data_IF_367047458672
#
_entry.id   IF_367047458672
#
_cell.length_a   1.000
_cell.length_b   1.000
_cell.length_c   1.000
_cell.angle_alpha   90.00
_cell.angle_beta   90.00
_cell.angle_gamma   90.00
#
_symmetry.space_group_name_H-M   'P 1'
#
loop_
_entity.id
_entity.type
_entity.pdbx_description
1 polymer ?
#
# COMPACT_ATOMS: atom_id res chain seq x y z
N UNK A 1 68.70 28.19 7.23
CA UNK A 1 67.51 27.34 7.55
C UNK A 1 66.13 27.14 6.46
N UNK A 2 66.31 25.99 6.14
CA UNK A 2 65.02 25.96 5.07
C UNK A 2 63.54 25.81 5.64
N UNK A 3 62.83 26.18 4.46
CA UNK A 3 61.43 25.88 4.92
C UNK A 3 60.88 24.30 5.20
N UNK A 4 62.29 23.52 4.70
CA UNK A 4 61.71 21.91 4.74
C UNK A 4 62.16 21.43 6.38
N UNK A 5 62.82 22.27 7.16
CA UNK A 5 63.03 21.54 8.76
C UNK A 5 61.74 22.38 9.65
N UNK A 6 60.99 23.32 9.61
CA UNK A 6 60.21 23.45 10.21
C UNK A 6 58.84 22.84 10.33
N UNK A 7 58.33 22.02 9.07
CA UNK A 7 57.60 21.01 8.87
C UNK A 7 57.38 20.15 9.87
N UNK A 8 58.97 19.05 10.05
CA UNK A 8 59.37 18.14 10.68
C UNK A 8 58.93 17.71 12.36
N UNK A 9 58.85 19.01 12.53
CA UNK A 9 58.66 18.90 14.12
C UNK A 9 57.73 19.50 14.73
N UNK A 10 56.51 19.66 14.27
CA UNK A 10 54.86 20.13 14.36
C UNK A 10 54.25 18.73 15.73
N UNK A 11 54.57 18.86 16.65
CA UNK A 11 53.64 17.66 17.21
C UNK A 11 52.51 17.09 17.03
N UNK A 12 52.18 15.95 16.32
CA UNK A 12 50.73 15.35 16.13
C UNK A 12 50.07 15.35 17.29
N UNK A 13 49.43 16.40 17.89
CA UNK A 13 48.70 16.03 18.55
C UNK A 13 47.44 15.14 18.32
N UNK A 14 47.59 13.74 18.02
CA UNK A 14 45.92 12.81 18.40
C UNK A 14 45.47 13.33 19.39
N UNK A 15 44.50 14.58 19.07
CA UNK A 15 43.11 14.79 19.83
C UNK A 15 42.39 13.10 19.63
N UNK A 16 43.02 12.22 20.54
CA UNK A 16 41.47 11.30 21.01
C UNK A 16 40.59 11.78 21.06
N UNK A 17 39.73 11.97 20.18
CA UNK A 17 37.99 11.97 20.57
C UNK A 17 37.27 11.11 21.45
N UNK A 18 37.60 11.35 22.42
CA UNK A 18 37.05 10.55 23.41
C UNK A 18 34.94 11.12 23.20
N UNK A 19 35.08 9.25 22.40
CA UNK A 19 33.52 9.52 22.61
C UNK A 19 32.97 9.22 23.75
N UNK A 20 32.46 10.73 24.10
CA UNK A 20 31.60 10.32 24.91
C UNK A 20 30.55 8.90 25.09
N UNK A 21 30.46 8.47 25.69
CA UNK A 21 28.92 7.45 25.50
C UNK A 21 27.99 7.91 26.09
N UNK A 22 27.16 8.44 25.10
CA UNK A 22 25.81 9.68 25.04
C UNK A 22 25.21 8.14 26.14
N UNK A 23 25.32 8.63 27.48
CA UNK A 23 24.07 8.73 28.66
C UNK A 23 23.00 8.52 27.88
N UNK A 24 22.03 7.40 27.52
CA UNK A 24 20.71 7.76 26.77
C UNK A 24 19.83 9.28 27.19
N UNK A 25 19.83 10.39 26.71
CA UNK A 25 19.04 11.19 26.83
C UNK A 25 17.74 11.12 27.00
N UNK A 26 17.01 10.62 27.90
CA UNK A 26 15.58 10.40 28.08
C UNK A 26 14.87 12.01 28.42
N UNK A 27 14.57 13.23 27.98
CA UNK A 27 14.29 14.24 27.58
C UNK A 27 13.52 14.43 26.55
N UNK A 28 13.96 13.67 25.76
CA UNK A 28 13.02 13.47 24.24
C UNK A 28 11.27 12.54 24.77
N UNK A 29 11.85 11.55 25.92
CA UNK A 29 10.44 10.89 25.95
C UNK A 29 9.05 12.02 26.58
N UNK A 30 9.76 12.79 26.84
CA UNK A 30 8.72 13.91 27.87
C UNK A 30 7.53 14.46 26.45
N UNK A 31 8.25 14.38 25.36
CA UNK A 31 7.46 14.66 24.17
C UNK A 31 6.54 13.57 23.93
N UNK A 32 6.93 12.35 23.52
CA UNK A 32 6.49 11.26 22.91
C UNK A 32 5.64 10.17 23.29
N UNK A 33 5.73 10.64 25.12
CA UNK A 33 4.65 9.50 26.09
C UNK A 33 3.59 10.16 25.81
N UNK A 34 2.72 11.05 25.32
CA UNK A 34 1.40 11.24 24.93
C UNK A 34 1.12 10.27 23.85
N UNK A 35 1.66 10.37 22.87
CA UNK A 35 1.61 9.77 21.60
C UNK A 35 1.55 8.29 22.09
N UNK A 36 2.84 8.01 22.57
CA UNK A 36 2.97 6.42 23.23
C UNK A 36 2.00 6.22 23.99
N UNK A 37 1.25 6.83 24.83
CA UNK A 37 -0.17 5.95 25.34
C UNK A 37 -1.37 5.95 24.29
N UNK A 38 -1.42 6.62 23.76
CA UNK A 38 -2.59 6.52 22.72
C UNK A 38 -2.41 5.75 21.77
N UNK A 39 -1.08 5.61 21.35
CA UNK A 39 -1.31 4.18 20.19
C UNK A 39 -0.73 3.00 21.03
N UNK A 40 -0.29 3.17 22.63
CA UNK A 40 -0.80 1.64 23.08
C UNK A 40 -1.80 1.55 23.28
N UNK A 41 -2.75 2.63 23.71
CA UNK A 41 -4.27 2.26 23.93
C UNK A 41 -4.97 1.99 23.04
N UNK A 42 -4.94 2.38 21.84
CA UNK A 42 -5.64 2.31 20.58
C UNK A 42 -5.30 1.66 19.76
N UNK A 43 -4.37 0.80 19.68
CA UNK A 43 -3.40 0.38 18.51
C UNK A 43 -3.07 -1.33 19.39
N UNK A 44 -2.15 -1.20 20.36
CA UNK A 44 -1.52 -2.50 20.90
C UNK A 44 -2.91 -3.32 21.83
N UNK A 45 -3.09 -2.74 22.66
CA UNK A 45 -3.92 -3.48 23.87
C UNK A 45 -5.23 -4.17 22.47
N UNK A 46 -5.56 -3.24 21.60
CA UNK A 46 -6.85 -4.17 21.13
C UNK A 46 -6.40 -5.30 19.99
N UNK A 47 -5.20 -5.28 19.59
CA UNK A 47 -4.18 -6.36 18.83
C UNK A 47 -3.95 -7.69 20.06
N UNK A 48 -3.38 -7.15 21.35
CA UNK A 48 -3.15 -8.21 22.19
C UNK A 48 -4.16 -8.76 22.57
N UNK A 49 -5.81 -8.07 22.92
CA UNK A 49 -7.04 -8.75 23.23
C UNK A 49 -6.91 -10.06 21.88
N UNK A 50 -6.96 -9.31 20.76
CA UNK A 50 -7.36 -10.02 19.46
C UNK A 50 -6.60 -11.65 19.25
N UNK A 51 -5.48 -11.15 19.91
CA UNK A 51 -4.81 -12.06 20.07
C UNK A 51 -5.47 -13.20 21.06
N UNK A 52 -5.59 -12.40 22.32
CA UNK A 52 -6.02 -13.58 23.25
C UNK A 52 -7.61 -14.14 23.02
N UNK A 53 -8.18 -13.37 22.61
CA UNK A 53 -10.01 -14.14 21.88
C UNK A 53 -9.38 -14.89 20.87
N UNK A 54 -8.59 -15.42 20.34
CA UNK A 54 -8.21 -16.09 18.93
C UNK A 54 -8.27 -17.53 19.82
N UNK A 55 -7.78 -17.55 21.23
CA UNK A 55 -7.13 -18.88 21.17
C UNK A 55 -8.82 -19.76 22.30
N UNK A 56 -9.63 -18.75 22.11
CA UNK A 56 -10.80 -19.23 22.82
C UNK A 56 -11.83 -19.22 21.75
N UNK A 57 -13.39 -19.82 22.01
CA UNK A 57 -14.35 -20.61 21.31
C UNK A 57 -15.91 -20.08 22.35
N UNK A 58 -16.52 -19.58 21.69
CA UNK A 58 -18.03 -19.48 21.99
C UNK A 58 -18.64 -20.39 21.56
N UNK A 59 -19.11 -21.33 22.67
CA UNK A 59 -20.03 -22.18 22.24
C UNK A 59 -21.64 -21.75 22.66
N UNK A 60 -22.48 -22.45 22.08
CA UNK A 60 -24.04 -22.46 22.14
C UNK A 60 -24.53 -22.40 23.30
N UNK A 61 -23.92 -23.14 24.22
CA UNK A 61 -24.41 -23.90 25.50
C UNK A 61 -22.65 -24.01 26.14
N UNK A 62 -22.99 -23.32 27.57
CA UNK A 62 -21.60 -23.15 28.19
C UNK A 62 -20.65 -22.08 28.31
N UNK A 63 -20.84 -21.13 27.41
CA UNK A 63 -19.93 -19.60 27.42
C UNK A 63 -19.02 -19.99 26.28
N UNK A 64 -17.95 -19.17 26.85
CA UNK A 64 -16.52 -18.75 26.56
C UNK A 64 -15.64 -20.37 26.85
N UNK A 65 -14.64 -20.54 26.10
CA UNK A 65 -13.91 -21.95 26.28
C UNK A 65 -12.63 -22.05 25.97
N UNK A 66 -12.00 -21.93 26.37
CA UNK A 66 -10.16 -22.18 26.04
C UNK A 66 -10.01 -23.27 25.14
N UNK A 67 -9.66 -23.31 23.92
CA UNK A 67 -9.35 -24.44 22.86
C UNK A 67 -8.02 -24.40 22.11
N UNK A 68 -7.19 -23.58 22.53
CA UNK A 68 -5.79 -23.14 22.19
C UNK A 68 -5.48 -22.63 20.67
N UNK A 69 -4.68 -23.36 19.90
CA UNK A 69 -4.87 -23.03 18.76
C UNK A 69 -5.93 -23.86 17.65
N UNK A 70 -6.90 -24.18 18.43
CA UNK A 70 -8.19 -25.14 17.49
C UNK A 70 -8.95 -23.97 16.12
N UNK A 71 -8.72 -22.63 16.51
CA UNK A 71 -9.24 -21.87 15.43
C UNK A 71 -8.29 -21.89 14.33
N UNK A 72 -6.92 -21.63 14.55
CA UNK A 72 -5.91 -21.46 13.99
C UNK A 72 -6.04 -22.95 12.42
N UNK A 73 -5.98 -23.99 13.52
CA UNK A 73 -6.43 -25.64 12.64
C UNK A 73 -7.35 -25.54 11.47
N UNK A 74 -8.78 -24.85 12.47
CA UNK A 74 -9.72 -24.64 11.35
C UNK A 74 -10.03 -23.96 10.24
N UNK A 75 -8.88 -22.78 10.69
CA UNK A 75 -8.30 -21.75 9.15
C UNK A 75 -8.00 -22.88 8.15
N UNK A 76 -7.20 -23.34 8.45
CA UNK A 76 -5.98 -24.27 7.67
C UNK A 76 -6.58 -24.43 6.77
N UNK A 77 -7.78 -25.07 7.01
CA UNK A 77 -8.74 -26.24 6.24
C UNK A 77 -9.81 -25.67 5.79
N UNK A 78 -10.47 -23.90 6.02
CA UNK A 78 -11.10 -23.04 5.52
C UNK A 78 -10.87 -23.43 4.18
N UNK A 79 -11.80 -23.60 3.56
CA UNK A 79 -11.52 -23.01 1.79
C UNK A 79 -11.95 -21.90 1.42
N UNK A 80 -13.16 -21.30 2.06
CA UNK A 80 -12.99 -20.05 2.10
C UNK A 80 -12.55 -18.75 2.16
N UNK A 81 -11.84 -18.82 3.49
CA UNK A 81 -10.26 -18.67 3.64
C UNK A 81 -9.50 -18.35 2.40
N UNK A 82 -8.66 -19.63 2.06
CA UNK A 82 -7.99 -19.56 1.00
C UNK A 82 -8.39 -19.10 -0.52
N UNK A 83 -9.69 -19.31 -0.82
CA UNK A 83 -9.93 -18.63 -1.97
C UNK A 83 -10.18 -17.36 -1.86
N UNK A 84 -10.31 -16.36 -0.62
CA UNK A 84 -10.68 -15.36 -0.48
C UNK A 84 -9.21 -14.51 -0.78
N UNK A 85 -8.09 -15.14 0.46
CA UNK A 85 -6.57 -14.65 0.03
C UNK A 85 -6.01 -15.14 -1.42
N UNK A 86 -6.30 -15.89 -2.18
CA UNK A 86 -5.97 -16.04 -3.03
C UNK A 86 -6.39 -14.80 -4.37
N UNK A 87 -7.45 -14.83 -4.04
CA UNK A 87 -8.61 -13.38 -4.97
C UNK A 87 -7.69 -12.09 -4.83
N UNK A 88 -7.12 -12.21 -3.38
CA UNK A 88 -6.44 -11.37 -2.76
C UNK A 88 -5.24 -10.83 -3.42
N UNK A 89 -4.36 -12.08 -3.51
CA UNK A 89 -3.15 -12.06 -4.19
C UNK A 89 -3.00 -12.06 -5.61
N UNK A 90 -3.86 -12.73 -6.64
CA UNK A 90 -4.48 -12.29 -7.78
C UNK A 90 -4.52 -10.71 -8.13
N UNK A 91 -5.53 -10.23 -7.24
CA UNK A 91 -5.73 -8.92 -7.35
C UNK A 91 -4.38 -7.86 -7.09
N UNK A 92 -3.74 -8.47 -6.16
CA UNK A 92 -2.49 -7.62 -5.60
C UNK A 92 -1.60 -7.90 -7.23
N UNK A 93 -0.89 -8.90 -7.20
CA UNK A 93 -0.14 -9.10 -8.09
C UNK A 93 -0.54 -8.42 -9.77
N UNK A 94 -1.96 -8.06 -10.36
CA UNK A 94 -2.37 -7.89 -11.32
C UNK A 94 -1.93 -5.78 -11.39
N UNK A 95 -2.94 -5.61 -10.39
CA UNK A 95 -3.55 -4.13 -9.87
C UNK A 95 -2.39 -3.65 -9.43
N UNK A 96 -1.45 -4.13 -8.80
CA UNK A 96 -0.42 -3.44 -8.22
C UNK A 96 0.88 -2.63 -9.00
N UNK A 97 1.51 -3.94 -10.05
CA UNK A 97 2.55 -3.26 -11.17
C UNK A 97 1.20 -2.28 -12.00
N UNK A 98 -0.14 -2.70 -12.46
CA UNK A 98 -0.85 -1.42 -13.16
C UNK A 98 -0.67 -0.19 -13.24
N UNK A 99 -1.09 0.33 -11.27
CA UNK A 99 -1.09 1.37 -10.66
C UNK A 99 0.25 2.01 -10.66
N UNK A 100 0.97 1.31 -10.11
CA UNK A 100 2.37 1.95 -10.14
C UNK A 100 3.44 1.97 -11.27
N UNK A 101 3.20 1.48 -12.55
CA UNK A 101 3.54 2.02 -13.88
C UNK A 101 2.95 3.04 -14.25
N UNK A 102 1.56 3.12 -13.93
CA UNK A 102 0.70 4.58 -14.54
C UNK A 102 1.28 5.40 -13.43
N UNK A 103 1.66 5.45 -12.08
CA UNK A 103 1.77 6.39 -10.92
C UNK A 103 3.20 6.95 -11.69
N UNK A 104 4.17 6.26 -12.05
CA UNK A 104 5.58 6.52 -12.40
C UNK A 104 5.33 6.98 -13.92
N UNK A 105 4.99 6.42 -14.80
CA UNK A 105 4.58 7.01 -15.70
C UNK A 105 3.90 8.79 -15.83
N UNK A 106 2.53 9.07 -14.98
CA UNK A 106 2.50 10.60 -14.68
C UNK A 106 3.71 11.25 -14.14
N UNK A 107 4.49 10.87 -12.70
CA UNK A 107 4.95 11.17 -12.46
C UNK A 107 6.66 12.03 -13.50
N UNK A 108 6.78 11.04 -14.22
CA UNK A 108 8.12 11.31 -14.99
C UNK A 108 7.54 11.82 -16.12
N UNK A 109 5.86 12.18 -16.77
CA UNK A 109 5.51 12.79 -17.59
C UNK A 109 5.47 14.63 -17.03
N UNK A 110 4.90 14.47 -15.48
CA UNK A 110 5.04 16.20 -14.87
C UNK A 110 6.43 16.43 -14.23
N UNK A 111 7.25 15.51 -14.03
CA UNK A 111 8.82 15.97 -14.13
C UNK A 111 9.95 16.60 -15.32
N UNK A 112 8.93 17.00 -17.00
CA UNK A 112 9.43 16.75 -17.59
C UNK A 112 9.14 18.39 -17.54
N UNK A 113 10.61 18.99 -18.24
CA UNK A 113 10.92 20.43 -18.18
C UNK A 113 9.82 21.14 -19.37
N UNK A 114 9.49 20.57 -19.94
CA UNK A 114 8.48 20.46 -21.50
C UNK A 114 7.04 20.96 -21.05
N UNK A 115 6.63 20.50 -19.97
CA UNK A 115 5.17 20.19 -19.48
C UNK A 115 4.66 21.56 -19.30
N UNK A 116 3.97 22.74 -19.61
CA UNK A 116 2.88 23.93 -19.06
C UNK A 116 2.64 23.29 -18.23
N UNK A 117 1.60 24.17 -17.33
CA UNK A 117 1.14 23.77 -16.02
C UNK A 117 0.89 22.31 -15.37
N UNK A 118 2.07 21.94 -15.04
CA UNK A 118 2.93 21.22 -14.15
C UNK A 118 1.59 21.23 -12.81
N UNK A 119 1.56 21.83 -12.61
CA UNK A 119 0.97 22.42 -11.03
C UNK A 119 -0.46 21.49 -11.29
N UNK A 120 -1.29 22.02 -12.35
CA UNK A 120 -2.70 21.55 -12.64
C UNK A 120 -2.81 20.32 -12.56
N UNK A 121 -2.07 19.46 -13.54
CA UNK A 121 -2.28 18.04 -13.84
C UNK A 121 -1.59 17.40 -12.46
N UNK A 122 -0.60 18.08 -11.47
CA UNK A 122 -0.94 17.26 -10.08
C UNK A 122 -1.72 17.60 -9.27
N UNK A 123 -2.52 18.40 -9.35
CA UNK A 123 -3.64 18.84 -8.29
C UNK A 123 -4.47 17.84 -9.20
N UNK A 124 -5.06 17.54 -10.19
CA UNK A 124 -6.32 16.92 -10.65
C UNK A 124 -6.19 15.61 -10.89
N UNK A 125 -4.26 15.17 -10.82
CA UNK A 125 -4.47 13.43 -10.73
C UNK A 125 -4.30 13.25 -9.70
N UNK A 126 -4.12 13.96 -8.42
CA UNK A 126 -4.04 13.72 -6.65
C UNK A 126 -5.28 13.67 -6.64
N UNK A 127 -6.16 14.54 -6.71
CA UNK A 127 -7.86 14.58 -6.86
C UNK A 127 -8.43 13.65 -6.40
N UNK A 128 -8.25 12.58 -6.90
CA UNK A 128 -9.41 10.78 -6.68
C UNK A 128 -9.01 10.90 -5.72
N UNK A 129 -7.81 10.81 -4.59
CA UNK A 129 -7.25 10.36 -3.53
C UNK A 129 -8.13 11.07 -2.36
N UNK A 130 -8.42 12.43 -2.53
CA UNK A 130 -8.69 13.07 -1.74
C UNK A 130 -10.16 12.30 -1.50
N UNK A 131 -11.11 11.96 -2.56
CA UNK A 131 -12.57 11.99 -2.31
C UNK A 131 -12.80 10.16 -1.39
N UNK A 132 -13.73 10.08 -0.59
CA UNK A 132 -14.14 9.19 0.50
C UNK A 132 -14.20 7.67 -0.59
N UNK A 133 -13.61 6.98 -0.60
CA UNK A 133 -13.53 5.57 -0.57
C UNK A 133 -15.73 5.15 -1.26
N UNK A 134 -16.08 5.49 -0.14
CA UNK A 134 -17.77 4.79 -0.53
C UNK A 134 -18.19 5.78 -1.42
N UNK A 135 -17.40 7.13 -1.65
CA UNK A 135 -18.16 7.88 -2.29
C UNK A 135 -17.67 7.60 -3.90
N UNK A 136 -16.55 7.35 -4.01
CA UNK A 136 -16.09 6.89 -5.41
C UNK A 136 -16.48 5.70 -5.71
N UNK A 137 -16.67 4.69 -4.62
CA UNK A 137 -17.12 3.27 -5.19
C UNK A 137 -18.70 3.66 -5.07
N UNK A 138 -19.25 4.04 -4.54
CA UNK A 138 -20.85 4.21 -5.72
C UNK A 138 -20.86 4.94 -6.91
N UNK A 139 -20.41 6.03 -7.10
CA UNK A 139 -19.77 6.90 -8.74
C UNK A 139 -19.46 6.05 -9.34
N UNK A 140 -18.44 5.03 -9.47
CA UNK A 140 -18.01 3.64 -10.05
C UNK A 140 -19.03 2.96 -10.35
N UNK A 141 -19.47 2.83 -9.34
CA UNK A 141 -20.52 1.40 -9.69
C UNK A 141 -21.71 1.50 -10.14
N UNK A 142 -22.43 3.26 -10.38
CA UNK A 142 -23.34 3.62 -10.70
C UNK A 142 -22.81 3.80 -12.43
N UNK A 143 -21.52 4.46 -12.55
CA UNK A 143 -20.77 4.07 -14.26
C UNK A 143 -20.78 2.82 -14.61
N UNK A 144 -20.44 2.03 -13.86
CA UNK A 144 -20.75 0.67 -14.57
C UNK A 144 -21.82 -0.06 -14.71
N UNK A 145 -23.38 0.46 -14.01
CA UNK A 145 -24.27 0.08 -14.63
C UNK A 145 -24.54 -0.29 -16.39
N UNK A 146 -24.90 -1.74 -16.04
CA UNK A 146 -24.90 -2.09 -18.12
C UNK A 146 -26.11 -1.25 -18.39
N UNK A 147 -27.45 -1.02 -17.92
CA UNK A 147 -28.38 -0.71 -18.45
C UNK A 147 -28.40 1.58 -18.55
N UNK A 148 -27.65 1.97 -17.37
CA UNK A 148 -27.25 3.25 -17.14
C UNK A 148 -25.96 3.89 -16.90
N UNK A 149 -25.54 5.13 -16.86
CA UNK A 149 -24.20 5.20 -16.46
C UNK A 149 -23.73 4.88 -17.90
N UNK A 150 -22.15 5.07 -17.57
CA UNK A 150 -21.43 5.46 -18.72
C UNK A 150 -21.29 4.09 -19.31
N UNK A 151 -21.11 2.70 -18.41
CA UNK A 151 -21.33 1.40 -19.28
C UNK A 151 -22.79 0.98 -20.50
N UNK A 152 -23.49 1.25 -19.52
CA UNK A 152 -25.43 1.79 -20.32
C UNK A 152 -25.08 2.27 -21.38
N UNK A 153 -24.92 3.61 -21.46
CA UNK A 153 -24.74 4.53 -22.47
C UNK A 153 -23.90 4.14 -23.67
N UNK A 154 -22.67 3.37 -23.55
CA UNK A 154 -21.78 2.81 -24.14
C UNK A 154 -22.26 1.48 -24.93
N UNK A 155 -23.10 0.86 -24.29
CA UNK A 155 -23.79 -0.11 -25.03
C UNK A 155 -24.87 -0.18 -25.65
N UNK A 156 -26.20 1.01 -25.59
CA UNK A 156 -26.69 1.78 -26.24
C UNK A 156 -26.09 2.08 -27.86
N UNK A 157 -24.75 2.73 -27.83
CA UNK A 157 -24.17 3.47 -28.84
C UNK A 157 -23.75 2.33 -29.54
N UNK A 158 -22.93 1.49 -28.76
CA UNK A 158 -22.00 0.23 -29.64
C UNK A 158 -22.90 -1.00 -30.00
N UNK A 159 -24.18 -0.97 -29.53
CA UNK A 159 -25.10 -2.17 -29.75
C UNK A 159 -24.22 -3.10 -29.28
N UNK A 160 -24.11 -3.12 -28.00
CA UNK A 160 -23.13 -4.11 -27.14
C UNK A 160 -23.96 -4.68 -25.57
N UNK A 161 -23.83 -5.67 -25.42
CA UNK A 161 -24.08 -6.25 -23.77
C UNK A 161 -23.24 -6.24 -22.87
N UNK A 162 -22.24 -5.41 -22.51
CA UNK A 162 -20.85 -5.18 -22.09
C UNK A 162 -21.51 -5.33 -20.16
N UNK A 163 -21.34 -6.10 -19.59
CA UNK A 163 -21.54 -6.00 -18.08
C UNK A 163 -20.43 -6.53 -17.08
N UNK A 164 -19.68 -4.62 -16.75
CA UNK A 164 -18.49 -4.81 -15.98
C UNK A 164 -18.66 -5.08 -14.74
N UNK A 165 -19.81 -5.75 -14.08
CA UNK A 165 -20.16 -6.06 -12.69
C UNK A 165 -20.10 -7.64 -13.15
N UNK A 166 -20.36 -8.24 -13.75
CA UNK A 166 -20.02 -9.96 -14.25
C UNK A 166 -18.92 -10.17 -13.03
N UNK A 167 -19.40 -11.19 -12.50
CA UNK A 167 -18.26 -12.50 -11.87
C UNK A 167 -17.28 -12.24 -12.35
N UNK A 168 -17.04 -12.74 -14.18
CA UNK A 168 -15.67 -12.33 -14.16
C UNK A 168 -15.08 -11.33 -14.75
N UNK A 169 -15.44 -10.46 -14.72
CA UNK A 169 -15.02 -8.97 -14.57
C UNK A 169 -14.68 -7.98 -13.57
N UNK A 170 -15.82 -8.29 -12.54
CA UNK A 170 -15.70 -7.74 -11.22
C UNK A 170 -14.40 -7.59 -10.76
N UNK A 171 -13.40 -8.42 -10.39
CA UNK A 171 -12.21 -8.02 -10.13
C UNK A 171 -11.09 -7.00 -10.86
N UNK A 172 -11.31 -7.06 -11.80
CA UNK A 172 -10.53 -6.15 -12.54
C UNK A 172 -11.18 -4.86 -12.43
N UNK A 173 -12.94 -4.23 -12.29
CA UNK A 173 -13.82 -3.35 -12.48
C UNK A 173 -13.09 -2.84 -10.36
N UNK A 174 -12.86 -3.46 -9.76
CA UNK A 174 -12.17 -3.22 -8.89
C UNK A 174 -11.00 -2.40 -8.81
N UNK A 175 -10.51 -3.35 -9.53
CA UNK A 175 -8.78 -3.12 -9.60
C UNK A 175 -9.04 -1.45 -10.55
N UNK A 176 -9.79 -1.13 -11.24
CA UNK A 176 -9.84 0.07 -11.85
C UNK A 176 -10.09 1.55 -11.25
N UNK A 177 -11.07 0.66 -10.14
CA UNK A 177 -11.39 2.00 -8.49
C UNK A 177 -10.30 2.13 -8.21
N UNK A 178 -9.35 0.81 -7.68
CA UNK A 178 -8.55 1.36 -6.51
C UNK A 178 -7.06 2.17 -7.30
N UNK A 179 -6.89 1.61 -8.65
CA UNK A 179 -6.31 2.20 -9.53
C UNK A 179 -6.27 3.71 -9.45
N UNK A 180 -7.30 4.26 -9.80
CA UNK A 180 -7.81 5.66 -10.01
C UNK A 180 -7.72 6.37 -8.58
N UNK A 181 -8.31 5.75 -7.95
CA UNK A 181 -8.30 6.68 -6.08
C UNK A 181 -6.29 6.22 -5.93
N UNK A 182 -5.62 5.61 -5.90
CA UNK A 182 -4.02 5.29 -5.77
C UNK A 182 -3.11 5.76 -6.33
N UNK A 183 -3.43 5.92 -7.92
CA UNK A 183 -2.31 6.75 -8.65
C UNK A 183 -2.07 7.45 -8.40
N UNK A 184 -2.41 8.48 -8.05
CA UNK A 184 -2.22 10.06 -7.77
C UNK A 184 -1.56 10.30 -6.75
N UNK A 185 -1.96 9.53 -5.65
CA UNK A 185 -1.16 9.47 -4.55
C UNK A 185 0.60 8.96 -4.83
N UNK A 186 0.29 7.68 -5.62
CA UNK A 186 1.64 7.29 -5.89
C UNK A 186 2.85 8.17 -6.81
N UNK A 187 1.91 8.38 -7.58
CA UNK A 187 2.56 9.82 -8.48
C UNK A 187 3.35 11.05 -7.90
N UNK A 188 2.63 11.31 -6.80
CA UNK A 188 3.35 12.07 -5.75
C UNK A 188 4.52 11.88 -5.16
N UNK A 189 4.81 10.37 -4.79
CA UNK A 189 5.58 9.84 -4.14
C UNK A 189 6.97 9.41 -5.14
N UNK A 190 6.43 9.55 -6.03
CA UNK A 190 7.17 9.49 -7.05
C UNK A 190 7.92 11.02 -7.81
N UNK A 191 7.35 11.23 -8.08
CA UNK A 191 7.63 13.16 -8.21
C UNK A 191 8.21 13.98 -7.07
N UNK A 192 7.96 13.61 -6.04
CA UNK A 192 8.60 13.95 -5.08
C UNK A 192 10.39 13.56 -5.01
N UNK A 193 10.79 12.26 -5.43
CA UNK A 193 11.61 11.86 -5.36
C UNK A 193 12.23 12.06 -6.62
N UNK A 194 11.84 12.86 -7.69
CA UNK A 194 12.42 12.99 -9.09
C UNK A 194 13.08 14.49 -8.70
N UNK A 195 11.73 15.06 -7.85
CA UNK A 195 12.28 16.63 -7.61
C UNK A 195 13.56 16.83 -6.35
N UNK A 196 13.91 15.80 -6.18
CA UNK A 196 15.56 15.73 -4.99
C UNK A 196 16.48 15.65 -6.40
N UNK A 197 16.52 15.99 -7.72
CA UNK A 197 17.31 15.48 -8.59
C UNK A 197 17.75 17.39 -9.19
N UNK A 198 19.08 17.32 -8.69
CA UNK A 198 19.74 18.91 -9.48
C UNK A 198 19.22 18.92 -11.11
N UNK A 199 18.75 20.13 -10.91
CA UNK A 199 18.54 20.70 -12.30
C UNK A 199 20.13 20.65 -13.38
N UNK A 200 20.78 20.90 -12.47
CA UNK A 200 22.09 21.13 -13.11
C UNK A 200 22.62 19.63 -13.91
N UNK A 201 22.27 18.50 -13.17
CA UNK A 201 22.26 17.00 -13.73
C UNK A 201 21.48 16.66 -15.08
N UNK A 202 20.66 17.73 -15.48
CA UNK A 202 19.70 17.46 -16.33
C UNK A 202 20.65 18.36 -17.61
N UNK A 203 20.64 19.26 -17.07
CA UNK A 203 21.64 20.57 -18.11
C UNK A 203 22.84 19.96 -18.61
N UNK A 204 23.49 19.14 -17.81
CA UNK A 204 24.94 18.39 -18.11
C UNK A 204 24.61 17.49 -19.16
N UNK A 205 24.31 16.41 -18.85
CA UNK A 205 23.28 15.17 -19.60
C UNK A 205 22.78 15.76 -20.93
N UNK A 206 22.37 17.54 -21.36
CA UNK A 206 22.11 17.65 -22.66
C UNK A 206 22.81 18.52 -22.75
N UNK A 207 23.62 18.95 -22.69
CA UNK A 207 25.31 19.03 -23.30
C UNK A 207 26.17 17.95 -23.85
N UNK A 208 25.73 17.12 -23.07
CA UNK A 208 26.47 15.74 -23.31
C UNK A 208 26.00 14.89 -24.40
N UNK A 209 24.72 15.50 -25.14
CA UNK A 209 23.52 15.13 -26.28
C UNK A 209 22.86 14.02 -25.96
N UNK A 210 22.96 13.88 -23.98
CA UNK A 210 21.98 12.86 -24.40
C UNK A 210 20.19 13.02 -24.85
N UNK A 211 19.25 12.36 -25.18
CA UNK A 211 18.30 12.16 -25.26
C UNK A 211 17.30 12.26 -23.71
N UNK A 212 15.94 12.68 -24.16
CA UNK A 212 15.11 12.35 -23.16
C UNK A 212 15.04 10.93 -22.33
N UNK A 213 14.55 10.22 -23.43
CA UNK A 213 15.20 8.50 -22.74
C UNK A 213 16.24 7.95 -22.35
N UNK A 214 17.20 8.62 -22.85
CA UNK A 214 18.63 8.48 -21.70
C UNK A 214 18.37 8.86 -20.66
N UNK A 215 17.67 10.05 -20.35
CA UNK A 215 17.80 11.23 -18.88
C UNK A 215 16.47 9.99 -18.23
N UNK A 216 15.89 10.06 -18.71
CA UNK A 216 14.72 9.04 -17.96
C UNK A 216 15.33 7.53 -17.68
N UNK A 217 16.05 6.56 -18.57
CA UNK A 217 16.84 5.72 -17.83
C UNK A 217 17.70 5.41 -17.24
N UNK A 218 18.85 6.93 -16.87
CA UNK A 218 19.77 6.33 -16.38
C UNK A 218 19.57 7.48 -15.50
N UNK A 219 19.16 8.46 -15.11
CA UNK A 219 19.26 9.19 -14.24
C UNK A 219 17.53 9.20 -13.59
N UNK A 220 16.43 9.16 -14.33
CA UNK A 220 15.04 9.30 -13.75
C UNK A 220 15.11 8.24 -12.58
N UNK A 221 14.88 6.49 -13.32
CA UNK A 221 14.90 5.56 -13.07
C UNK A 221 15.40 4.87 -11.77
N UNK A 222 16.82 5.27 -12.14
CA UNK A 222 17.63 4.63 -10.67
C UNK A 222 17.26 5.46 -9.37
N UNK A 223 17.09 6.71 -9.66
CA UNK A 223 16.47 7.29 -8.22
C UNK A 223 15.24 6.92 -8.15
N UNK A 224 14.09 6.65 -8.92
CA UNK A 224 12.74 5.96 -8.46
C UNK A 224 13.01 4.91 -7.90
N UNK A 225 14.18 4.19 -7.33
CA UNK A 225 14.25 2.44 -7.03
C UNK A 225 13.46 2.84 -5.45
N UNK A 226 14.21 3.56 -4.55
CA UNK A 226 13.49 4.08 -3.34
C UNK A 226 12.15 4.20 -3.07
N UNK A 227 11.99 4.67 -3.73
CA UNK A 227 10.15 5.23 -3.87
C UNK A 227 9.42 4.25 -4.09
N UNK A 228 10.10 3.22 -4.96
CA UNK A 228 9.02 2.41 -5.39
C UNK A 228 8.89 1.40 -5.01
N UNK A 229 10.18 0.65 -3.77
CA UNK A 229 10.09 0.11 -2.84
C UNK A 229 9.23 0.39 -1.83
N UNK A 230 8.88 1.62 -1.45
CA UNK A 230 8.19 1.79 -0.16
C UNK A 230 6.42 1.86 -1.03
N UNK A 231 6.52 2.38 -1.95
CA UNK A 231 5.38 2.23 -2.65
C UNK A 231 4.67 1.02 -3.07
N UNK A 232 5.30 -0.20 -3.16
CA UNK A 232 5.22 -1.58 -3.51
C UNK A 232 4.85 -2.12 -2.32
N UNK A 233 5.39 -2.10 -0.85
CA UNK A 233 5.01 -2.14 0.18
C UNK A 233 3.73 -1.63 0.98
N UNK A 234 3.39 -0.64 0.61
CA UNK A 234 2.04 -0.09 0.92
C UNK A 234 1.24 -0.44 0.17
N UNK A 235 1.30 -0.22 -1.30
CA UNK A 235 0.36 -0.73 -2.04
C UNK A 235 -0.54 -2.70 -2.22
N UNK A 236 0.64 -3.76 -1.64
CA UNK A 236 1.00 -4.52 -1.07
C UNK A 236 -0.06 -4.84 0.24
N UNK A 237 0.17 -4.09 1.36
CA UNK A 237 -0.55 -3.65 2.62
C UNK A 237 -2.14 -3.46 2.40
N UNK A 238 -1.84 -2.57 1.42
CA UNK A 238 -3.51 -1.71 1.11
C UNK A 238 -3.97 -2.88 0.34
N UNK A 239 -3.69 -3.59 -0.42
CA UNK A 239 -4.59 -4.54 -1.15
C UNK A 239 -4.92 -5.53 -0.42
N UNK A 240 -4.17 -5.95 0.65
CA UNK A 240 -4.41 -7.41 1.86
C UNK A 240 -5.56 -6.58 2.49
N UNK A 241 -6.00 -5.16 2.54
CA UNK A 241 -6.99 -4.47 3.48
C UNK A 241 -7.94 -4.39 2.54
N UNK A 242 -7.95 -4.66 1.22
CA UNK A 242 -9.32 -4.29 0.53
C UNK A 242 -11.04 -4.88 1.26
N UNK A 243 -11.61 -4.12 1.45
CA UNK A 243 -13.00 -4.15 2.15
C UNK A 243 -13.89 -3.63 1.54
N UNK A 244 -13.67 -2.01 1.48
CA UNK A 244 -14.64 -0.88 1.31
C UNK A 244 -15.05 -1.43 0.08
N UNK A 245 -14.49 -1.35 -1.17
CA UNK A 245 -15.09 -1.43 -2.60
C UNK A 245 -15.74 -2.81 -3.13
N UNK A 246 -15.10 -3.70 -2.98
CA UNK A 246 -16.27 -5.30 -2.79
C UNK A 246 -17.13 -5.15 -2.04
N UNK A 247 -17.27 -4.76 -0.56
CA UNK A 247 -18.38 -4.42 0.50
C UNK A 247 -19.50 -3.39 0.03
N UNK A 248 -19.42 -2.12 -0.85
CA UNK A 248 -20.07 -1.86 -1.06
C UNK A 248 -20.90 -1.84 -2.52
N UNK A 249 -20.21 -2.59 -3.18
CA UNK A 249 -20.31 -3.13 -4.68
C UNK A 249 -21.54 -4.16 -4.13
N UNK A 250 -21.14 -5.27 -3.69
CA UNK A 250 -21.95 -5.93 -3.13
C UNK A 250 -23.81 -6.10 -3.39
N UNK A 251 -24.12 -4.76 -2.57
CA UNK A 251 -25.20 -4.37 -2.47
C UNK A 251 -25.66 -3.80 -4.19
N UNK A 252 -24.64 -3.60 -5.11
CA UNK A 252 -25.30 -3.12 -6.64
C UNK A 252 -24.84 -4.17 -7.30
N UNK A 253 -24.72 -5.42 -7.02
CA UNK A 253 -23.82 -6.13 -8.15
C UNK A 253 -25.36 -7.15 -8.48
N UNK A 254 -25.57 -7.97 -9.21
CA UNK A 254 -26.62 -8.62 -9.22
C UNK A 254 -26.42 -10.14 -8.79
N UNK A 255 -27.02 -10.52 -7.92
CA UNK A 255 -26.94 -12.01 -7.50
C UNK A 255 -26.11 -12.16 -6.29
N UNK A 256 -25.31 -13.37 -6.56
CA UNK A 256 -24.03 -13.42 -5.15
C UNK A 256 -23.01 -13.75 -5.58
N UNK A 257 -22.31 -12.11 -6.97
CA UNK A 257 -21.01 -12.59 -7.41
C UNK A 257 -20.08 -11.75 -6.31
N UNK A 258 -20.46 -10.99 -5.56
CA UNK A 258 -19.58 -10.50 -3.97
C UNK A 258 -20.16 -11.63 -3.07
N UNK A 259 -19.86 -12.40 -2.36
CA UNK A 259 -19.98 -13.48 -1.44
C UNK A 259 -19.15 -12.46 0.12
N UNK A 260 -20.00 -13.03 0.89
CA UNK A 260 -19.84 -12.62 2.11
C UNK A 260 -18.13 -13.08 2.92
N UNK A 261 -17.43 -13.84 2.05
CA UNK A 261 -16.10 -13.80 2.14
C UNK A 261 -15.01 -13.57 0.97
N UNK A 262 -15.81 -12.74 -0.02
CA UNK A 262 -14.71 -12.33 -1.19
C UNK A 262 -13.55 -11.69 -1.11
N UNK A 263 -13.44 -10.98 0.23
CA UNK A 263 -11.96 -10.38 0.41
C UNK A 263 -11.73 -11.39 2.10
N UNK A 264 -10.72 -11.31 2.07
CA UNK A 264 -10.51 -11.79 4.12
C UNK A 264 -10.91 -10.92 4.88
N UNK A 265 -10.82 -9.74 4.80
CA UNK A 265 -11.60 -8.92 5.40
C UNK A 265 -12.83 -8.62 5.47
N UNK A 266 -13.47 -8.91 4.50
CA UNK A 266 -15.21 -9.33 4.27
C UNK A 266 -15.38 -10.26 5.06
N UNK A 267 -15.23 -11.66 4.43
CA UNK A 267 -14.56 -12.67 5.64
C UNK A 267 -14.83 -12.43 7.13
N UNK A 268 -13.86 -11.96 7.96
CA UNK A 268 -13.83 -11.62 9.01
C UNK A 268 -14.70 -10.66 9.81
N UNK A 269 -15.22 -9.65 9.11
CA UNK A 269 -15.99 -9.14 9.40
C UNK A 269 -17.01 -9.43 9.12
N UNK A 270 -17.54 -10.31 8.62
CA UNK A 270 -19.02 -10.95 8.54
C UNK A 270 -19.11 -12.17 9.36
N UNK A 271 -18.07 -13.05 9.73
CA UNK A 271 -17.95 -14.04 11.26
C UNK A 271 -18.01 -13.31 12.18
N UNK A 272 -17.86 -11.86 12.45
CA UNK A 272 -17.83 -11.03 13.67
C UNK A 272 -18.96 -10.76 14.36
N UNK A 273 -19.60 -9.87 12.73
CA UNK A 273 -20.83 -9.72 13.19
C UNK A 273 -21.83 -10.19 12.79
N UNK A 274 -22.35 -11.00 11.74
CA UNK A 274 -23.52 -11.70 11.25
C UNK A 274 -23.09 -12.94 11.82
N UNK A 275 -21.80 -13.90 11.99
CA UNK A 275 -22.09 -15.00 11.99
C UNK A 275 -21.62 -15.12 13.77
N UNK A 276 -21.48 -14.38 14.57
CA UNK A 276 -21.32 -14.38 16.49
C UNK A 276 -20.27 -15.14 16.69
N UNK A 277 -19.28 -14.86 15.65
CA UNK A 277 -17.92 -15.83 15.45
C UNK A 277 -16.61 -15.54 15.74
N UNK A 278 -16.83 -13.88 16.69
CA UNK A 278 -15.65 -13.10 16.68
C UNK A 278 -14.23 -13.51 17.29
N UNK A 279 -14.33 -14.94 18.04
CA UNK A 279 -13.06 -15.79 18.36
C UNK A 279 -12.59 -15.84 16.74
N UNK A 280 -12.95 -16.69 15.82
CA UNK A 280 -12.61 -17.27 15.45
C UNK A 280 -12.29 -16.03 13.79
N UNK A 281 -13.15 -14.85 13.92
CA UNK A 281 -12.75 -13.82 13.14
C UNK A 281 -11.35 -13.28 13.57
N UNK A 282 -10.86 -13.22 14.29
CA UNK A 282 -9.55 -13.04 15.65
C UNK A 282 -8.72 -13.37 15.13
N UNK A 283 -8.50 -15.00 14.96
CA UNK A 283 -7.96 -16.01 14.45
C UNK A 283 -7.38 -15.68 12.76
N UNK A 284 -8.38 -15.37 12.00
CA UNK A 284 -8.74 -15.13 10.74
C UNK A 284 -7.65 -13.63 11.03
N UNK A 285 -8.05 -12.79 11.23
CA UNK A 285 -7.52 -11.76 11.26
C UNK A 285 -5.53 -11.45 11.80
N UNK A 286 -5.49 -12.07 12.71
CA UNK A 286 -4.21 -12.51 13.06
C UNK A 286 -3.34 -13.41 11.97
N UNK A 287 -4.12 -14.30 11.27
CA UNK A 287 -3.51 -14.74 10.34
C UNK A 287 -2.99 -13.96 8.91
N UNK A 288 -3.93 -12.97 9.05
CA UNK A 288 -3.72 -12.35 7.71
C UNK A 288 -2.58 -11.45 7.98
N UNK A 289 -2.63 -10.81 9.22
CA UNK A 289 -1.91 -9.34 9.51
C UNK A 289 -0.32 -10.73 9.32
N UNK A 290 -0.35 -11.87 9.68
CA UNK A 290 1.37 -12.57 9.66
C UNK A 290 1.55 -12.76 8.23
N UNK A 291 0.71 -12.90 7.27
CA UNK A 291 0.62 -13.48 6.26
C UNK A 291 1.52 -11.68 5.66
N UNK A 292 0.18 -11.09 5.62
CA UNK A 292 0.64 -9.38 4.44
C UNK A 292 2.22 -9.54 5.69
N UNK A 293 2.68 -9.19 6.75
CA UNK A 293 3.80 -8.58 7.34
C UNK A 293 4.82 -9.18 6.62
N UNK A 294 4.72 -11.18 6.73
CA UNK A 294 5.83 -11.83 5.79
C UNK A 294 6.02 -11.15 4.10
N UNK A 295 4.84 -11.31 3.40
CA UNK A 295 5.20 -10.50 2.02
C UNK A 295 5.43 -9.71 2.06
N UNK A 296 5.35 -8.24 3.35
CA UNK A 296 5.82 -6.98 2.95
C UNK A 296 7.48 -6.69 3.24
N UNK A 297 7.59 -8.09 4.87
CA UNK A 297 9.40 -8.06 4.96
C UNK A 297 9.79 -9.00 3.62
N UNK A 298 9.06 -9.95 3.28
CA UNK A 298 10.24 -10.34 1.79
C UNK A 298 10.81 -9.49 0.90
N UNK A 299 9.17 -8.80 0.45
CA UNK A 299 9.58 -7.32 -0.37
C UNK A 299 10.57 -6.40 0.14
N UNK A 300 11.11 -6.43 1.41
CA UNK A 300 11.56 -5.00 1.50
C UNK A 300 13.12 -5.97 1.96
N UNK A 301 13.27 -6.76 2.23
CA UNK A 301 14.29 -7.34 2.17
C UNK A 301 15.41 -7.53 0.55
N UNK A 302 14.04 -7.99 -0.13
CA UNK A 302 14.77 -8.12 -1.44
C UNK A 302 15.13 -6.25 -1.93
N UNK A 303 14.27 -5.95 -1.55
CA UNK A 303 14.92 -4.18 -2.32
C UNK A 303 16.00 -3.42 -1.42
N UNK A 304 16.03 -3.63 0.30
CA UNK A 304 17.66 -3.99 0.39
C UNK A 304 18.78 -3.98 0.07
N UNK A 305 18.95 -5.52 -0.53
CA UNK A 305 19.87 -5.92 -1.30
C UNK A 305 19.98 -5.91 -2.81
N UNK A 306 19.00 -4.94 -3.39
CA UNK A 306 19.24 -4.21 -4.34
C UNK A 306 20.20 -2.90 -4.31
N UNK A 307 19.84 -2.13 -3.44
CA UNK A 307 20.41 -1.17 -2.77
C UNK A 307 22.11 -1.17 -2.47
N UNK A 308 22.17 -2.22 -2.43
CA UNK A 308 23.50 -2.31 -1.74
C UNK A 308 24.71 -3.17 -3.13
N UNK A 309 23.74 -3.41 -4.02
CA UNK A 309 25.00 -3.22 -5.01
C UNK A 309 24.95 -2.63 -5.94
#
# INVERSE_FOLDING_TARGET
MSATEVVANMPLHSATVRVNKHKADWRGWKFMWPFALVFVFVFVIPILYAIYISFFQKQMIGGTKFVGISNYIRLFHDQQFWSSVGRVALFTAVQVPIMLFLSAAMALALDSMKLHGAKFFRISTFLPYAVPAVVSTLVWGFMYGAKYGLVGSLNDWLGTNLDVLSPNVLLAAIGNIVTWEFTGYNMLIFYSSLSTIPHSLYEAASIDGASEWQIIKSIKLPELKGSLAITVIFSIIGSFQLFNEPSILQNMVPGNAITTYYTPNMYAYNLSFAGNQSNYAAALAITMAVITMAIAYAVQLNSMKEQMK
#
